data_IF_612214091980
#
_entry.id   IF_612214091980
#
_cell.length_a   1.000
_cell.length_b   1.000
_cell.length_c   1.000
_cell.angle_alpha   90.00
_cell.angle_beta   90.00
_cell.angle_gamma   90.00
#
_symmetry.space_group_name_H-M   'P 1'
#
loop_
_entity.id
_entity.type
_entity.pdbx_description
1 polymer ?
#
# COMPACT_ATOMS: atom_id res chain seq x y z
N UNK A 1 8.14 -1.76 10.26
CA UNK A 1 9.89 -1.46 9.39
C UNK A 1 9.41 -2.01 8.16
N UNK A 2 10.08 -1.07 6.95
CA UNK A 2 9.88 -1.95 5.51
C UNK A 2 11.41 -2.71 5.25
N UNK A 3 10.84 -3.98 4.97
CA UNK A 3 12.37 -4.49 5.11
C UNK A 3 12.25 -5.43 3.45
N UNK A 4 11.03 -5.22 2.74
CA UNK A 4 11.00 -5.86 1.28
C UNK A 4 9.93 -5.24 0.49
N UNK A 5 9.84 -5.91 -0.79
CA UNK A 5 8.97 -5.68 -1.76
C UNK A 5 7.78 -5.87 -1.29
N UNK A 6 6.63 -5.19 -1.32
CA UNK A 6 4.92 -5.72 -0.80
C UNK A 6 4.82 -6.45 -2.44
N UNK A 7 5.24 -6.41 -3.61
CA UNK A 7 4.54 -7.80 -4.25
C UNK A 7 5.29 -9.27 -3.71
N UNK A 8 4.46 -9.88 -3.39
CA UNK A 8 4.95 -11.77 -2.67
C UNK A 8 6.15 -12.58 -3.60
N UNK A 9 5.74 -12.26 -5.10
CA UNK A 9 6.60 -12.47 -5.61
C UNK A 9 7.76 -11.77 -6.24
N UNK A 10 8.35 -11.05 -5.43
CA UNK A 10 9.42 -10.49 -5.30
C UNK A 10 10.38 -10.20 -4.66
N UNK A 11 11.85 -10.70 -4.70
CA UNK A 11 12.55 -10.70 -3.64
C UNK A 11 13.52 -9.78 -3.18
N UNK A 12 13.34 -8.72 -3.94
CA UNK A 12 13.70 -7.56 -3.57
C UNK A 12 13.44 -7.04 -1.92
N UNK A 13 15.13 -6.55 -1.59
CA UNK A 13 14.77 -5.96 -0.31
C UNK A 13 14.79 -4.26 -0.38
N UNK A 14 14.50 -3.61 0.94
CA UNK A 14 14.46 -2.40 1.09
C UNK A 14 15.87 -1.73 1.54
N UNK A 15 16.57 -1.22 0.34
CA UNK A 15 18.04 -0.68 0.51
C UNK A 15 17.75 0.29 0.28
N UNK A 16 17.00 1.30 -0.45
CA UNK A 16 17.43 3.17 -0.74
C UNK A 16 15.85 3.40 -1.29
N UNK A 17 15.45 4.47 -0.42
CA UNK A 17 14.20 5.05 -0.34
C UNK A 17 14.23 5.59 -2.09
N UNK A 18 15.23 5.79 -3.20
CA UNK A 18 14.92 6.17 -4.32
C UNK A 18 14.72 5.01 -5.96
N UNK A 19 14.93 3.78 -4.91
CA UNK A 19 14.56 2.47 -5.93
C UNK A 19 13.67 1.75 -5.64
N UNK A 20 12.45 2.52 -6.31
CA UNK A 20 11.30 2.20 -6.15
C UNK A 20 10.15 2.90 -5.71
N UNK A 21 8.80 3.10 -4.87
CA UNK A 21 7.74 3.94 -4.77
C UNK A 21 7.23 3.19 -3.17
N UNK A 22 7.04 4.07 -2.56
CA UNK A 22 6.72 4.24 -1.16
C UNK A 22 5.18 4.69 -1.40
N UNK A 23 4.41 3.75 -0.65
CA UNK A 23 2.29 4.08 -0.28
C UNK A 23 2.71 4.51 1.22
N UNK A 24 1.98 5.37 1.55
CA UNK A 24 1.80 5.58 2.93
C UNK A 24 -0.20 5.30 2.90
N UNK A 25 -0.35 4.52 3.59
CA UNK A 25 -1.72 4.31 3.41
C UNK A 25 -2.26 4.38 5.34
N UNK A 26 -3.00 5.21 5.43
CA UNK A 26 -4.49 5.86 6.58
C UNK A 26 -5.46 4.91 6.74
N UNK A 27 -5.61 4.04 7.97
CA UNK A 27 -6.28 3.14 7.74
C UNK A 27 -7.06 3.83 8.80
N UNK A 28 -7.23 5.20 9.10
CA UNK A 28 -8.37 5.90 9.89
C UNK A 28 -9.56 5.79 8.51
N UNK A 29 -10.02 5.63 7.39
CA UNK A 29 -10.98 5.74 6.52
C UNK A 29 -11.62 4.37 6.62
N UNK A 30 -10.60 3.18 7.11
CA UNK A 30 -11.68 1.90 6.76
C UNK A 30 -12.63 1.33 8.12
N UNK A 31 -12.09 1.92 8.85
CA UNK A 31 -12.70 1.56 10.26
C UNK A 31 -14.41 1.92 10.45
N UNK A 32 -14.72 3.25 9.41
CA UNK A 32 -16.11 3.92 9.63
C UNK A 32 -16.93 3.18 8.89
N UNK A 33 -17.03 2.00 8.45
CA UNK A 33 -17.21 1.51 7.84
C UNK A 33 -18.12 0.17 7.88
N UNK A 34 -17.40 -0.57 9.26
CA UNK A 34 -17.84 -1.85 10.05
C UNK A 34 -17.92 -1.37 11.61
N UNK A 35 -19.19 -1.74 11.98
CA UNK A 35 -19.57 -2.27 13.52
C UNK A 35 -19.92 -0.93 14.06
N UNK A 36 -21.10 -0.91 14.05
CA UNK A 36 -22.11 -0.12 15.15
C UNK A 36 -21.50 -0.82 16.56
N UNK A 37 -21.74 -0.35 17.82
CA UNK A 37 -21.63 -0.75 19.34
C UNK A 37 -20.35 -0.52 19.49
N UNK A 38 -20.15 -0.16 20.39
CA UNK A 38 -19.30 0.08 22.39
C UNK A 38 -18.11 0.02 22.16
N UNK A 39 -17.57 0.72 21.79
CA UNK A 39 -16.53 1.55 23.08
C UNK A 39 -15.58 2.18 22.85
N UNK A 40 -15.06 3.62 23.66
CA UNK A 40 -14.30 4.80 23.91
C UNK A 40 -13.20 4.60 23.23
N UNK A 41 -12.74 4.27 22.48
CA UNK A 41 -11.38 4.26 22.46
C UNK A 41 -10.88 5.00 20.56
N UNK A 42 -10.36 6.19 21.37
CA UNK A 42 -10.02 7.23 19.97
C UNK A 42 -9.50 6.58 19.07
N UNK A 43 -10.14 6.63 17.60
CA UNK A 43 -9.66 6.35 16.41
C UNK A 43 -8.37 6.13 16.48
N UNK A 44 -7.22 5.21 16.75
CA UNK A 44 -5.90 5.05 16.39
C UNK A 44 -5.41 5.24 15.16
N UNK A 45 -5.46 6.42 14.50
CA UNK A 45 -4.76 6.16 13.30
C UNK A 45 -3.64 5.64 13.22
N UNK A 46 -3.97 4.39 12.17
CA UNK A 46 -2.71 3.30 12.13
C UNK A 46 -2.11 3.75 10.46
N UNK A 47 -1.12 5.03 10.58
CA UNK A 47 -0.45 4.59 9.14
C UNK A 47 0.82 3.40 8.92
N UNK A 48 0.53 2.73 7.97
CA UNK A 48 0.95 1.67 7.16
C UNK A 48 1.94 2.25 6.41
N UNK A 49 3.07 1.94 6.00
CA UNK A 49 3.86 2.10 4.69
C UNK A 49 4.10 0.36 4.68
N UNK A 50 4.00 0.79 2.93
CA UNK A 50 4.66 -0.21 1.87
C UNK A 50 5.34 0.20 0.30
N UNK A 51 6.22 -0.54 0.40
CA UNK A 51 6.98 -0.23 -1.10
C UNK A 51 7.43 -1.46 -2.04
N UNK A 52 7.67 -0.95 -3.25
CA UNK A 52 7.38 -1.85 -4.41
C UNK A 52 8.57 -1.28 -4.96
N UNK A 53 9.62 -1.53 -4.93
CA UNK A 53 11.14 -1.98 -6.00
C UNK A 53 10.29 -1.04 -7.25
N UNK A 54 11.60 -0.87 -7.62
CA UNK A 54 11.54 -0.11 -9.32
C UNK A 54 10.72 -0.66 -10.40
N UNK A 55 11.02 -2.03 -10.53
CA UNK A 55 10.16 -2.51 -11.28
C UNK A 55 8.53 -2.87 -11.06
N UNK A 56 8.60 -3.41 -9.94
CA UNK A 56 7.33 -3.50 -9.48
C UNK A 56 6.23 -2.61 -9.68
N UNK A 57 6.68 -1.58 -9.37
CA UNK A 57 6.03 -0.07 -9.13
C UNK A 57 5.61 0.47 -10.56
N UNK A 58 6.48 -0.01 -11.57
CA UNK A 58 6.31 0.19 -12.41
C UNK A 58 5.11 -0.56 -13.61
N UNK A 59 4.20 -1.58 -12.97
CA UNK A 59 3.40 -2.55 -13.37
C UNK A 59 2.26 -2.58 -12.51
N UNK A 60 3.17 -2.33 -10.87
CA UNK A 60 2.01 -2.43 -9.93
C UNK A 60 1.77 -1.53 -9.13
N UNK A 61 0.41 -1.17 -8.11
CA UNK A 61 0.55 -0.48 -7.22
C UNK A 61 -0.53 -1.31 -6.14
N UNK A 62 -1.10 -0.52 -4.60
CA UNK A 62 -1.53 -0.98 -4.09
C UNK A 62 -2.90 -0.74 -4.62
N UNK A 63 -3.83 -1.67 -3.71
CA UNK A 63 -5.37 -1.38 -3.59
C UNK A 63 -5.61 -2.34 -2.68
N UNK A 64 -6.92 -1.89 -1.93
CA UNK A 64 -7.63 -2.52 -0.86
C UNK A 64 -8.98 -3.44 -0.61
N UNK A 65 -9.15 -4.33 -0.44
CA UNK A 65 -9.84 -5.09 -0.49
C UNK A 65 -10.40 -5.20 1.04
N UNK A 66 -11.75 -5.38 0.89
CA UNK A 66 -12.73 -5.25 2.27
C UNK A 66 -12.19 -6.86 3.02
N UNK A 67 -12.12 -7.07 2.34
CA UNK A 67 -12.29 -9.07 2.79
C UNK A 67 -10.48 -9.28 3.14
N UNK A 68 -9.69 -8.84 2.65
CA UNK A 68 -7.87 -9.25 2.30
C UNK A 68 -7.01 -8.11 2.94
N UNK A 69 -7.42 -6.83 3.43
CA UNK A 69 -6.85 -5.90 3.04
C UNK A 69 -5.97 -5.05 2.13
N UNK A 70 -5.07 -4.42 2.10
CA UNK A 70 -3.60 -4.34 1.33
C UNK A 70 -3.39 -5.56 0.24
N UNK A 71 -3.28 -5.18 -1.20
CA UNK A 71 -3.10 -6.58 -1.83
C UNK A 71 -2.46 -5.50 -3.04
N UNK A 72 -1.46 -6.34 -3.63
CA UNK A 72 -0.98 -5.79 -4.51
C UNK A 72 -1.86 -6.07 -6.28
N UNK A 73 -1.67 -4.68 -6.80
CA UNK A 73 -2.58 -5.02 -8.28
C UNK A 73 -2.25 -4.49 -9.26
N UNK A 74 -2.44 -4.61 -10.47
CA UNK A 74 -1.81 -4.28 -11.76
C UNK A 74 -2.12 -2.71 -12.03
N UNK A 75 -1.14 -1.97 -12.13
CA UNK A 75 -1.84 -0.36 -12.24
C UNK A 75 -2.68 -0.08 -13.30
N UNK A 76 -3.56 0.99 -13.19
CA UNK A 76 -4.31 0.78 -14.66
C UNK A 76 -3.46 1.82 -15.57
N UNK A 77 -3.46 1.34 -16.57
CA UNK A 77 -2.78 2.05 -17.93
C UNK A 77 -2.79 3.72 -17.64
N UNK A 78 -4.24 4.39 -17.25
CA UNK A 78 -4.62 5.71 -17.33
C UNK A 78 -3.16 6.52 -16.86
N UNK A 79 -2.62 5.76 -15.42
CA UNK A 79 -1.83 5.81 -14.42
C UNK A 79 -0.26 5.77 -14.80
N UNK A 80 0.13 4.72 -15.85
CA UNK A 80 1.19 4.50 -16.32
C UNK A 80 1.71 5.39 -16.65
N UNK A 81 1.03 5.82 -17.57
CA UNK A 81 2.19 6.93 -18.52
C UNK A 81 2.38 8.36 -17.84
N UNK A 82 1.94 8.45 -16.79
CA UNK A 82 2.38 9.33 -15.48
C UNK A 82 3.71 9.44 -14.92
N UNK A 83 4.26 8.09 -15.44
CA UNK A 83 5.62 8.12 -14.52
C UNK A 83 6.92 7.85 -14.95
N UNK A 84 7.21 8.29 -16.36
CA UNK A 84 7.71 8.09 -17.16
C UNK A 84 8.46 9.27 -17.62
N UNK A 85 8.74 10.21 -16.11
CA UNK A 85 9.23 12.00 -16.41
C UNK A 85 10.70 11.55 -15.33
#
# INVERSE_FOLDING_TARGET
>A
MLSKCANPGCAATFLYLHQGKLFRLDTSIAVVASTSAAETKKPSRRIEFFWLCHPCAAELTLGYKRETGITVVPLPKALARAQTA
#
